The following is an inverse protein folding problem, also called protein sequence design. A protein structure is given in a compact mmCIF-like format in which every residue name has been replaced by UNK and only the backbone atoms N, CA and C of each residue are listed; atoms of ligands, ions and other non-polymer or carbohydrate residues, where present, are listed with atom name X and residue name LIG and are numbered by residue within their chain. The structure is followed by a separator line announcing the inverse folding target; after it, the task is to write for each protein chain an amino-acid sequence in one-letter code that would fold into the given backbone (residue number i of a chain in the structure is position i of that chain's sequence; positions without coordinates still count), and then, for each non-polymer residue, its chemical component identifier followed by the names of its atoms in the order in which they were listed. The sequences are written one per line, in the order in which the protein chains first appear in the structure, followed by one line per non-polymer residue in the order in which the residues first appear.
data_IF_596315051042
#
_entry.id   IF_596315051042
#
_cell.length_a   1.000
_cell.length_b   1.000
_cell.length_c   1.000
_cell.angle_alpha   90.00
_cell.angle_beta   90.00
_cell.angle_gamma   90.00
#
_symmetry.space_group_name_H-M   'P 1'
#
loop_
_entity.id
_entity.type
_entity.pdbx_description
1 polymer ?
#
# COMPACT_ATOMS: atom_id res chain seq x y z
N UNK A 1 24.89 38.21 -10.55
CA UNK A 1 24.48 38.59 -9.46
C UNK A 1 24.63 37.71 -8.56
N UNK A 2 24.59 37.73 -7.38
CA UNK A 2 24.76 36.87 -6.08
C UNK A 2 23.63 36.40 -5.63
N UNK A 3 23.62 34.96 -5.53
CA UNK A 3 22.15 34.35 -5.23
C UNK A 3 22.77 34.46 -3.55
N UNK A 4 21.34 34.20 -2.79
CA UNK A 4 21.45 33.66 -1.36
C UNK A 4 21.87 32.33 -1.44
N UNK A 5 22.32 31.41 -0.03
CA UNK A 5 22.82 30.41 0.01
C UNK A 5 21.33 29.49 0.41
N UNK A 6 19.98 30.14 0.88
CA UNK A 6 18.95 29.48 0.29
C UNK A 6 18.03 29.51 -0.91
N UNK A 7 18.65 30.53 -2.05
CA UNK A 7 17.85 30.27 -3.27
C UNK A 7 19.15 28.93 -3.89
N UNK A 8 20.37 28.50 -3.21
CA UNK A 8 20.86 28.05 -4.01
C UNK A 8 21.10 26.43 -3.40
N UNK A 9 20.32 26.50 -2.11
CA UNK A 9 20.46 24.90 -1.49
C UNK A 9 19.10 25.36 -1.52
N UNK A 10 17.70 25.67 -1.97
CA UNK A 10 16.57 25.18 -1.09
C UNK A 10 16.06 24.13 -0.90
N UNK A 11 16.55 22.53 -1.72
CA UNK A 11 16.08 21.70 -1.08
C UNK A 11 16.32 20.92 0.34
N UNK A 12 17.71 22.17 0.55
CA UNK A 12 17.67 21.84 2.49
C UNK A 12 17.24 22.16 3.35
N UNK A 13 15.69 23.54 3.19
CA UNK A 13 15.14 24.10 3.64
C UNK A 13 13.86 24.02 3.72
N UNK A 14 13.00 24.10 4.45
CA UNK A 14 11.73 23.79 4.58
C UNK A 14 10.93 24.65 3.74
N UNK A 15 9.51 24.66 3.17
CA UNK A 15 8.92 26.08 3.12
C UNK A 15 8.31 26.73 4.04
N UNK A 16 8.39 28.21 3.41
CA UNK A 16 7.31 29.15 4.30
C UNK A 16 5.89 28.65 3.80
N UNK A 17 4.76 29.49 5.32
CA UNK A 17 3.54 29.22 5.33
C UNK A 17 3.02 29.93 3.74
N UNK A 18 3.72 30.65 3.03
CA UNK A 18 3.23 31.62 2.45
C UNK A 18 3.62 30.75 1.15
N UNK A 19 4.96 29.91 1.38
CA UNK A 19 5.17 29.01 -0.14
C UNK A 19 3.92 27.39 0.08
N UNK A 20 3.64 27.56 0.93
CA UNK A 20 2.94 26.08 1.16
C UNK A 20 1.54 26.34 0.79
N UNK A 21 0.81 27.84 1.17
CA UNK A 21 -0.48 27.85 0.82
C UNK A 21 -0.54 28.68 -1.35
N UNK A 22 0.75 29.02 -1.75
CA UNK A 22 0.56 28.65 -3.32
C UNK A 22 0.56 27.32 -3.83
N UNK A 23 1.56 26.03 -2.84
CA UNK A 23 1.71 24.94 -2.97
C UNK A 23 -0.44 24.63 -3.47
N UNK A 24 -0.93 24.37 -2.03
CA UNK A 24 -2.36 24.15 -2.14
C UNK A 24 -3.37 24.69 -2.99
N UNK A 25 -2.93 25.87 -3.31
CA UNK A 25 -3.94 26.62 -4.06
C UNK A 25 -3.35 26.25 -5.87
N UNK A 26 -2.34 26.39 -6.15
CA UNK A 26 -1.91 26.05 -7.73
C UNK A 26 -0.36 24.49 -8.15
N UNK A 27 -0.26 23.93 -6.80
CA UNK A 27 0.33 22.36 -7.18
C UNK A 27 -0.47 21.51 -8.30
N UNK A 28 -0.32 20.30 -8.86
CA UNK A 28 -0.50 19.33 -9.14
C UNK A 28 0.08 18.25 -8.36
N UNK A 29 -0.88 17.41 -7.65
CA UNK A 29 -0.85 16.09 -7.07
C UNK A 29 -0.52 14.74 -7.85
N UNK A 30 0.19 14.03 -7.25
CA UNK A 30 1.00 12.63 -7.37
C UNK A 30 0.68 11.71 -6.70
N UNK A 31 0.09 11.47 -6.08
CA UNK A 31 -0.02 10.17 -5.19
C UNK A 31 1.01 8.98 -5.07
N UNK A 32 1.54 8.70 -4.27
CA UNK A 32 2.04 7.30 -4.60
C UNK A 32 1.27 5.96 -4.60
N UNK A 33 1.96 4.60 -5.52
CA UNK A 33 0.87 3.28 -5.66
C UNK A 33 0.92 2.83 -4.11
N UNK A 34 1.62 3.48 -3.12
CA UNK A 34 1.49 3.24 -1.78
C UNK A 34 0.25 3.32 -1.13
N UNK A 35 0.68 4.86 -1.01
CA UNK A 35 -1.22 5.85 -0.75
C UNK A 35 -2.11 4.98 -1.05
N UNK A 36 -2.48 4.98 -2.81
CA UNK A 36 -3.39 4.17 -3.45
C UNK A 36 -3.78 3.18 -2.97
N UNK A 37 -2.51 2.13 -2.47
CA UNK A 37 -2.63 0.68 -1.90
C UNK A 37 -3.17 0.83 -0.39
N UNK A 38 -3.40 1.75 0.02
CA UNK A 38 -3.16 2.25 1.51
C UNK A 38 -4.84 2.15 1.85
N UNK A 39 -5.37 2.31 0.54
CA UNK A 39 -7.06 2.62 0.64
C UNK A 39 -8.04 1.06 1.03
N UNK A 40 -6.94 0.04 0.41
CA UNK A 40 -7.53 -0.98 0.69
C UNK A 40 -6.86 -1.93 2.35
N UNK A 41 -5.96 -0.98 2.98
CA UNK A 41 -5.58 -1.91 4.43
C UNK A 41 -6.08 -0.43 5.29
N UNK A 42 -6.87 0.56 4.88
CA UNK A 42 -7.30 0.97 6.17
C UNK A 42 -8.49 1.03 6.43
N UNK A 43 -9.25 1.52 7.79
CA UNK A 43 -10.94 1.11 8.25
C UNK A 43 -11.81 1.83 7.00
N UNK A 44 -13.00 1.65 7.07
CA UNK A 44 -14.16 2.46 6.06
C UNK A 44 -13.87 4.36 6.65
N UNK A 45 -14.04 4.74 7.63
CA UNK A 45 -14.07 5.57 8.19
C UNK A 45 -12.27 6.27 7.43
N UNK A 46 -11.45 6.14 7.88
CA UNK A 46 -9.87 6.84 7.14
C UNK A 46 -10.04 6.64 5.94
N UNK A 47 -10.51 5.38 5.29
CA UNK A 47 -10.45 5.14 3.68
C UNK A 47 -11.24 6.24 3.18
N UNK A 48 -12.25 6.59 3.87
CA UNK A 48 -13.53 7.69 3.39
C UNK A 48 -12.77 9.10 3.39
N UNK A 49 -12.41 9.12 4.22
CA UNK A 49 -11.56 10.88 4.80
C UNK A 49 -10.65 11.38 3.95
N UNK A 50 -9.76 10.17 2.96
CA UNK A 50 -8.71 9.83 1.55
C UNK A 50 -9.19 9.85 0.74
N UNK A 51 -9.99 9.27 0.28
CA UNK A 51 -11.02 9.30 -0.90
C UNK A 51 -11.57 10.53 -0.95
N UNK A 52 -11.99 10.85 0.08
CA UNK A 52 -12.83 12.32 0.12
C UNK A 52 -11.62 13.94 -0.08
N UNK A 53 -10.46 13.29 0.27
CA UNK A 53 -9.34 14.48 0.11
C UNK A 53 -9.05 14.26 -1.54
N UNK A 54 -8.77 13.50 -2.23
CA UNK A 54 -8.74 12.77 -3.39
C UNK A 54 -9.31 13.27 -4.42
N UNK A 55 -10.87 13.12 -4.11
CA UNK A 55 -11.65 13.93 -5.17
C UNK A 55 -12.10 15.26 -4.86
N UNK A 56 -11.40 15.61 -3.79
CA UNK A 56 -11.44 17.48 -4.00
C UNK A 56 -10.48 17.92 -4.76
N UNK A 57 -9.17 17.10 -4.63
CA UNK A 57 -7.94 17.79 -5.59
C UNK A 57 -8.34 16.90 -7.30
N UNK A 58 -9.38 16.40 -7.84
CA UNK A 58 -9.56 15.97 -8.86
C UNK A 58 -9.06 16.62 -10.51
N UNK A 59 -9.58 17.99 -10.25
CA UNK A 59 -8.77 19.20 -11.37
C UNK A 59 -7.06 19.06 -11.53
N UNK A 60 -6.80 18.83 -10.26
CA UNK A 60 -5.44 18.83 -9.86
C UNK A 60 -4.23 17.73 -9.32
N UNK A 61 -5.11 16.42 -9.95
CA UNK A 61 -4.87 15.11 -9.55
C UNK A 61 -4.01 14.88 -11.23
N UNK A 62 -3.06 14.16 -11.24
CA UNK A 62 -2.00 13.46 -12.17
C UNK A 62 -1.17 12.16 -12.05
N UNK A 63 -1.72 10.92 -12.53
CA UNK A 63 -0.88 10.45 -11.77
C UNK A 63 0.09 9.71 -13.26
N UNK A 64 1.21 9.24 -12.85
CA UNK A 64 2.23 8.45 -13.57
C UNK A 64 1.96 7.36 -14.20
N UNK A 65 1.76 6.54 -15.56
CA UNK A 65 1.38 5.41 -15.75
C UNK A 65 2.36 4.24 -14.85
N UNK A 66 3.35 4.78 -14.66
CA UNK A 66 4.14 3.58 -13.50
C UNK A 66 3.25 3.41 -12.17
N UNK A 67 2.75 4.62 -11.61
CA UNK A 67 1.97 4.46 -10.50
C UNK A 67 1.33 3.95 -10.84
N UNK A 68 0.23 4.26 -11.46
CA UNK A 68 -1.20 3.25 -12.08
C UNK A 68 -1.01 2.06 -12.05
N UNK A 69 -0.24 1.52 -12.68
CA UNK A 69 0.52 0.29 -12.69
C UNK A 69 0.77 -0.36 -11.81
N UNK A 70 1.52 -0.27 -11.55
CA UNK A 70 1.80 -0.66 -10.06
C UNK A 70 0.61 -0.60 -8.74
N UNK A 71 -0.18 0.31 -9.00
CA UNK A 71 -1.23 0.27 -8.16
C UNK A 71 -2.35 -1.13 -8.80
N UNK A 72 -2.00 -1.52 -10.02
CA UNK A 72 -3.50 -2.11 -10.60
C UNK A 72 -2.68 -3.45 -9.99
N UNK A 73 -1.13 -3.66 -10.48
CA UNK A 73 -0.80 -5.15 -10.04
C UNK A 73 -0.80 -5.38 -8.61
N UNK A 74 -0.88 -4.65 -8.20
CA UNK A 74 -0.44 -4.95 -6.14
C UNK A 74 -1.43 -4.98 -5.51
N UNK A 75 -2.83 -3.95 -6.34
CA UNK A 75 -4.06 -4.35 -5.64
C UNK A 75 -4.64 -5.58 -4.67
N UNK A 76 -5.07 -6.42 -5.80
CA UNK A 76 -5.49 -7.92 -5.67
C UNK A 76 -4.34 -8.19 -4.68
N UNK A 77 -3.36 -8.67 -4.40
CA UNK A 77 -2.46 -8.79 -3.57
C UNK A 77 -2.42 -8.08 -2.24
N UNK A 78 -2.71 -7.44 -2.05
CA UNK A 78 -2.98 -6.68 -1.11
C UNK A 78 -4.53 -6.99 -0.20
N UNK A 79 -5.43 -6.85 -0.95
CA UNK A 79 -6.93 -7.19 -0.75
C UNK A 79 -6.40 -8.47 0.10
N UNK A 80 -5.96 -9.65 -0.46
CA UNK A 80 -6.08 -10.94 -0.38
C UNK A 80 -5.27 -10.85 1.19
N UNK A 81 -4.13 -10.40 1.16
CA UNK A 81 -3.37 -9.75 2.48
C UNK A 81 -4.16 -9.86 3.63
N UNK A 82 -5.20 -8.72 3.33
CA UNK A 82 -5.69 -8.31 4.84
C UNK A 82 -7.09 -9.37 4.51
N UNK A 83 -7.58 -10.14 3.60
CA UNK A 83 -8.63 -10.80 4.16
C UNK A 83 -7.97 -12.13 4.67
N UNK A 84 -6.30 -12.29 4.59
CA UNK A 84 -5.83 -13.39 5.27
C UNK A 84 -5.63 -12.89 6.56
N UNK A 85 -5.76 -11.89 7.22
CA UNK A 85 -5.84 -11.63 8.69
C UNK A 85 -6.50 -12.00 9.50
N UNK A 86 -7.93 -11.81 8.95
CA UNK A 86 -9.24 -13.17 9.53
C UNK A 86 -8.58 -14.20 10.13
N UNK A 87 -8.17 -15.19 8.55
CA UNK A 87 -7.91 -16.40 9.08
C UNK A 87 -6.40 -16.86 9.83
N UNK A 88 -5.67 -15.65 10.11
CA UNK A 88 -4.41 -15.55 11.16
C UNK A 88 -5.09 -15.44 12.17
N UNK A 89 -5.72 -14.89 12.80
CA UNK A 89 -6.07 -14.29 13.66
C UNK A 89 -6.91 -15.62 14.65
N UNK A 90 -8.19 -16.02 13.56
CA UNK A 90 -8.54 -17.48 14.20
C UNK A 90 -8.17 -18.14 14.91
N UNK A 91 -6.91 -18.29 13.77
CA UNK A 91 -5.50 -19.49 14.25
C UNK A 91 -4.66 -19.39 15.47
N UNK A 92 -4.44 -18.30 15.69
CA UNK A 92 -3.84 -17.68 16.70
C UNK A 92 -4.77 -18.03 18.15
N UNK A 93 -6.17 -17.58 17.87
CA UNK A 93 -6.67 -18.20 19.13
C UNK A 93 -6.54 -19.13 19.24
N UNK A 94 -7.46 -20.18 18.29
CA UNK A 94 -7.21 -21.82 18.47
C UNK A 94 -6.08 -22.06 19.30
N UNK A 95 -5.12 -22.16 18.89
CA UNK A 95 -3.66 -22.15 19.09
C UNK A 95 -3.67 -21.98 20.57
N UNK A 96 -4.10 -21.33 21.22
CA UNK A 96 -3.91 -20.52 22.41
C UNK A 96 -4.91 -21.90 23.30
N UNK A 97 -6.10 -21.36 22.82
CA UNK A 97 -7.28 -22.17 23.49
C UNK A 97 -6.80 -23.61 23.59
N UNK A 98 -6.37 -24.68 22.59
CA UNK A 98 -5.97 -25.47 22.95
C UNK A 98 -5.01 -25.73 23.30
N UNK A 99 -3.90 -24.80 23.39
CA UNK A 99 -3.03 -24.99 24.05
C UNK A 99 -2.80 -25.25 25.90
N UNK A 100 -3.96 -24.02 26.22
CA UNK A 100 -4.34 -24.17 27.36
C UNK A 100 -5.17 -25.45 27.70
N UNK A 101 -5.72 -25.87 27.06
CA UNK A 101 -6.83 -27.31 26.95
C UNK A 101 -5.70 -28.37 27.36
N UNK A 102 -4.54 -28.37 26.67
CA UNK A 102 -3.45 -29.65 26.91
C UNK A 102 -2.80 -29.25 27.92
N UNK A 103 -2.34 -28.15 28.60
CA UNK A 103 -1.74 -27.94 29.63
C UNK A 103 -2.56 -28.08 30.83
N UNK A 104 -3.80 -28.01 31.29
CA UNK A 104 -4.63 -28.74 32.02
C UNK A 104 -5.00 -30.36 31.76
N UNK A 105 -5.04 -30.84 31.45
CA UNK A 105 -4.59 -32.45 31.13
C UNK A 105 -3.29 -32.38 31.26
N UNK A 106 -2.12 -32.17 30.87
CA UNK A 106 -0.96 -32.85 31.61
C UNK A 106 -0.40 -32.19 32.59
N UNK A 107 -1.35 -31.47 33.77
CA UNK A 107 -0.75 -31.42 35.11
C UNK A 107 -1.52 -32.85 35.97
N UNK A 108 -2.77 -33.52 34.83
CA UNK A 108 -2.91 -34.48 35.64
C UNK A 108 -3.53 -34.51 36.66
N UNK A 109 -4.48 -33.00 37.08
CA UNK A 109 -5.49 -32.55 38.16
C UNK A 109 -6.33 -33.82 38.68
N UNK A 110 -6.96 -34.52 37.38
CA UNK A 110 -7.91 -35.77 38.10
C UNK A 110 -7.39 -36.58 38.86
N UNK A 111 -5.94 -36.98 39.09
CA UNK A 111 -4.82 -37.57 39.64
C UNK A 111 -4.24 -37.34 40.57
N UNK A 112 -4.65 -35.59 41.18
CA UNK A 112 -3.54 -35.44 41.77
C UNK A 112 -4.41 -34.63 43.22
N UNK A 113 -5.55 -35.42 43.49
CA UNK A 113 -5.83 -35.04 44.82
C UNK A 113 -6.59 -33.09 45.10
N UNK A 114 -6.61 -32.63 43.79
CA UNK A 114 -6.72 -31.13 43.72
C UNK A 114 -8.57 -31.10 43.31
N UNK A 115 -9.09 -30.38 43.91
CA UNK A 115 -10.54 -30.34 44.01
C UNK A 115 -10.87 -29.23 43.00
N UNK A 116 -9.55 -29.39 41.90
CA UNK A 116 -9.71 -28.00 40.94
C UNK A 116 -10.47 -28.61 39.47
N UNK A 117 -11.56 -27.90 38.91
CA UNK A 117 -12.28 -29.06 37.69
C UNK A 117 -11.89 -27.30 36.78
N UNK A 118 -10.93 -27.70 35.61
CA UNK A 118 -10.76 -26.51 34.11
C UNK A 118 -12.33 -26.89 33.41
N UNK A 119 -13.11 -27.23 33.60
CA UNK A 119 -13.72 -27.94 32.45
C UNK A 119 -14.80 -26.82 32.41
N UNK A 120 -14.84 -26.07 33.80
CA UNK A 120 -16.05 -24.83 33.09
C UNK A 120 -15.17 -23.46 32.45
N UNK A 121 -13.75 -23.04 32.99
CA UNK A 121 -13.16 -22.41 32.47
C UNK A 121 -12.79 -22.35 30.85
N UNK A 122 -12.68 -23.97 30.42
CA UNK A 122 -12.10 -24.21 29.49
C UNK A 122 -13.52 -23.89 28.36
N UNK A 123 -15.00 -23.99 29.06
CA UNK A 123 -15.90 -24.23 28.55
C UNK A 123 -16.30 -22.47 28.35
N UNK A 124 -16.32 -21.58 29.29
CA UNK A 124 -15.87 -20.50 28.58
C UNK A 124 -15.19 -19.62 27.88
N UNK A 125 -13.74 -20.30 27.61
CA UNK A 125 -13.14 -19.53 26.48
C UNK A 125 -13.65 -20.23 25.52
N UNK A 126 -13.86 -21.49 25.22
CA UNK A 126 -14.64 -22.31 24.04
C UNK A 126 -15.67 -21.06 23.46
N UNK A 127 -16.75 -20.93 24.41
CA UNK A 127 -17.52 -19.45 24.18
C UNK A 127 -17.32 -18.65 23.57
N UNK A 128 -16.37 -17.92 24.55
CA UNK A 128 -15.89 -16.73 23.93
C UNK A 128 -14.79 -16.46 22.42
N UNK A 129 -14.70 -17.63 22.10
CA UNK A 129 -13.96 -17.51 21.13
C UNK A 129 -15.11 -18.34 19.94
N UNK A 130 -15.79 -18.44 20.05
CA UNK A 130 -16.70 -18.74 19.05
C UNK A 130 -17.95 -17.53 19.05
N UNK A 131 -18.25 -16.85 19.87
CA UNK A 131 -19.24 -15.57 19.77
C UNK A 131 -17.92 -14.70 19.12
N UNK A 132 -16.53 -14.61 19.04
CA UNK A 132 -15.80 -14.21 18.51
C UNK A 132 -15.56 -13.84 17.10
N UNK A 133 -15.07 -15.47 16.64
CA UNK A 133 -15.20 -16.42 15.48
C UNK A 133 -16.71 -15.69 14.63
N UNK A 134 -17.42 -15.59 15.29
CA UNK A 134 -18.98 -15.18 14.53
C UNK A 134 -18.68 -13.93 13.93
N UNK A 135 -17.94 -13.07 15.10
CA UNK A 135 -18.15 -11.51 14.71
C UNK A 135 -17.33 -11.49 13.72
N UNK A 136 -15.62 -12.41 13.75
CA UNK A 136 -15.00 -12.11 12.58
C UNK A 136 -15.44 -12.72 10.93
N UNK A 137 -16.21 -13.77 11.40
CA UNK A 137 -16.84 -13.86 10.03
C UNK A 137 -17.92 -12.90 9.30
N UNK A 138 -19.05 -12.25 10.05
CA UNK A 138 -19.30 -11.21 9.99
C UNK A 138 -18.76 -10.19 9.34
N UNK A 139 -17.88 -9.64 9.67
CA UNK A 139 -16.63 -8.78 9.31
C UNK A 139 -15.92 -9.11 7.80
N UNK A 140 -15.33 -10.45 8.18
CA UNK A 140 -15.13 -11.31 6.83
C UNK A 140 -16.07 -11.27 5.69
N UNK A 141 -17.19 -11.41 6.29
CA UNK A 141 -18.52 -11.28 4.86
C UNK A 141 -18.19 -9.38 4.22
N UNK A 142 -18.47 -9.01 4.51
CA UNK A 142 -18.55 -7.46 4.70
C UNK A 142 -17.35 -6.74 4.04
N UNK A 143 -16.16 -7.34 3.83
CA UNK A 143 -15.09 -7.22 3.77
C UNK A 143 -14.96 -7.26 2.11
N UNK A 144 -13.80 -6.31 1.40
CA UNK A 144 -14.21 -6.26 0.09
C UNK A 144 -13.54 -7.69 -0.52
N UNK A 145 -13.76 -8.04 -1.48
CA UNK A 145 -13.20 -9.17 -2.04
C UNK A 145 -12.62 -9.16 -3.31
N UNK A 146 -12.04 -9.89 -3.94
CA UNK A 146 -11.33 -9.35 -5.23
C UNK A 146 -12.28 -9.64 -6.37
N UNK A 147 -13.32 -10.67 -6.46
CA UNK A 147 -14.36 -11.19 -6.72
C UNK A 147 -16.09 -10.25 -6.97
N UNK A 148 -16.07 -9.01 -5.70
CA UNK A 148 -16.98 -7.83 -5.87
C UNK A 148 -16.50 -6.87 -6.52
N UNK A 149 -17.63 -6.39 -6.54
CA UNK A 149 -17.64 -4.87 -7.11
C UNK A 149 -16.92 -3.75 -6.23
N UNK A 150 -15.33 -3.19 -6.95
CA UNK A 150 -14.61 -2.46 -6.29
C UNK A 150 -14.60 -1.28 -6.23
N UNK A 151 -16.00 -0.66 -5.17
CA UNK A 151 -16.18 0.70 -4.78
C UNK A 151 -14.82 1.96 -4.93
N UNK A 152 -13.91 1.33 -4.16
CA UNK A 152 -12.54 1.97 -3.78
C UNK A 152 -12.03 2.34 -5.45
N UNK A 153 -12.05 1.53 -6.28
CA UNK A 153 -10.98 0.99 -8.02
C UNK A 153 -12.02 1.95 -8.43
N UNK A 154 -13.14 1.92 -7.97
CA UNK A 154 -14.16 2.92 -9.24
C UNK A 154 -14.30 4.25 -8.88
N UNK A 155 -14.32 4.99 -7.10
CA UNK A 155 -13.97 6.12 -6.85
C UNK A 155 -12.82 6.52 -7.24
N UNK A 156 -11.79 6.22 -7.28
CA UNK A 156 -10.59 6.33 -7.64
C UNK A 156 -10.43 7.07 -9.77
N UNK A 157 -11.14 6.00 -10.13
CA UNK A 157 -10.93 5.94 -11.58
C UNK A 157 -11.84 7.40 -11.86
N UNK A 158 -12.98 7.65 -11.41
CA UNK A 158 -14.05 8.52 -11.47
C UNK A 158 -12.96 10.02 -10.77
N UNK A 159 -12.19 10.22 -9.74
CA UNK A 159 -11.53 11.31 -9.71
C UNK A 159 -10.19 11.17 -10.35
N UNK A 160 -9.68 9.89 -10.80
CA UNK A 160 -8.20 10.09 -11.44
C UNK A 160 -8.49 10.95 -13.42
N UNK A 161 -9.99 10.69 -13.83
CA UNK A 161 -10.42 10.54 -15.26
C UNK A 161 -9.49 9.97 -16.26
N UNK A 162 -9.19 11.09 -17.17
CA UNK A 162 -8.01 11.24 -18.07
C UNK A 162 -6.84 11.59 -17.49
N UNK A 163 -6.14 11.61 -16.12
CA UNK A 163 -5.50 12.25 -15.72
C UNK A 163 -4.18 11.65 -15.60
N UNK A 164 -4.13 9.89 -16.28
CA UNK A 164 -2.75 9.75 -15.99
C UNK A 164 -1.88 9.87 -17.35
N UNK A 165 -0.75 9.61 -17.05
CA UNK A 165 0.21 9.92 -17.38
C UNK A 165 0.50 8.79 -19.10
N UNK A 166 0.88 9.04 -20.16
CA UNK A 166 1.23 7.88 -21.32
C UNK A 166 1.73 6.77 -20.76
N UNK A 167 1.63 5.93 -21.32
CA UNK A 167 2.40 4.27 -21.52
C UNK A 167 4.27 4.56 -21.77
N UNK A 168 5.06 3.68 -21.24
CA UNK A 168 6.07 4.21 -22.19
C UNK A 168 5.76 3.44 -23.48
N UNK A 169 6.82 4.32 -24.57
CA UNK A 169 6.51 4.43 -26.10
C UNK A 169 6.77 2.69 -26.56
N UNK A 170 7.59 2.46 -26.11
CA UNK A 170 8.18 1.00 -26.26
C UNK A 170 9.43 0.46 -25.41
N UNK A 171 10.17 -0.91 -26.08
CA UNK A 171 11.17 -1.14 -24.96
C UNK A 171 12.64 -0.43 -24.87
N UNK A 172 12.51 0.15 -26.28
CA UNK A 172 14.17 0.62 -26.31
C UNK A 172 14.01 1.79 -25.19
N UNK A 173 13.19 2.47 -25.31
CA UNK A 173 12.61 3.47 -24.45
C UNK A 173 12.94 3.31 -23.08
N UNK A 174 12.38 1.91 -22.23
CA UNK A 174 12.56 1.01 -21.26
C UNK A 174 14.10 1.37 -20.59
N UNK A 175 14.59 0.22 -21.57
CA UNK A 175 15.99 -0.20 -22.01
C UNK A 175 16.88 0.90 -21.60
N UNK A 176 17.17 1.92 -22.55
CA UNK A 176 17.22 3.18 -22.40
C UNK A 176 17.98 3.89 -20.72
N UNK A 177 16.39 3.71 -20.39
CA UNK A 177 16.21 3.94 -18.60
C UNK A 177 16.84 2.70 -17.65
N UNK A 178 16.97 1.84 -17.96
CA UNK A 178 17.90 0.61 -17.23
C UNK A 178 19.19 0.94 -16.93
N UNK A 179 19.30 1.56 -18.55
CA UNK A 179 21.26 1.82 -18.50
C UNK A 179 21.46 3.14 -17.41
N UNK A 180 20.64 4.30 -17.63
CA UNK A 180 20.77 4.89 -16.95
C UNK A 180 20.59 4.61 -15.55
N UNK A 181 19.83 3.50 -14.84
CA UNK A 181 19.77 2.99 -13.46
C UNK A 181 20.36 2.45 -13.05
N UNK A 182 21.40 1.61 -13.68
CA UNK A 182 22.11 0.70 -13.26
C UNK A 182 23.15 2.05 -12.89
N UNK A 183 23.76 2.95 -13.74
CA UNK A 183 25.01 3.59 -13.31
C UNK A 183 24.45 5.00 -12.42
N UNK A 184 22.98 5.25 -12.26
CA UNK A 184 22.60 5.75 -11.18
C UNK A 184 22.96 4.82 -9.67
N UNK A 185 22.53 3.56 -9.56
CA UNK A 185 22.38 2.80 -8.49
C UNK A 185 23.57 2.56 -7.91
N UNK A 186 24.60 2.21 -9.10
CA UNK A 186 25.96 2.12 -8.81
C UNK A 186 26.05 3.13 -8.01
N UNK A 187 26.18 4.25 -8.24
CA UNK A 187 26.72 6.10 -7.86
C UNK A 187 25.54 6.26 -6.49
N UNK A 188 25.00 5.57 -6.14
CA UNK A 188 23.71 6.01 -4.93
C UNK A 188 23.11 6.76 -5.44
N UNK A 189 22.52 7.07 -6.91
CA UNK A 189 22.07 8.47 -6.71
C UNK A 189 20.04 8.13 -7.16
N UNK A 190 19.94 8.98 -5.83
CA UNK A 190 18.34 8.50 -5.99
C UNK A 190 17.37 8.99 -7.43
N UNK A 191 16.55 8.72 -8.07
CA UNK A 191 15.39 7.89 -6.79
C UNK A 191 15.71 6.25 -6.95
N UNK A 192 15.19 5.13 -6.36
CA UNK A 192 15.38 4.45 -6.58
C UNK A 192 16.47 3.54 -5.91
N UNK A 193 17.65 3.94 -5.85
CA UNK A 193 18.93 3.04 -5.88
C UNK A 193 18.67 1.86 -4.47
N UNK A 194 17.96 2.74 -3.53
CA UNK A 194 17.58 1.69 -2.64
C UNK A 194 16.92 0.44 -2.71
N UNK A 195 15.72 0.51 -4.13
CA UNK A 195 15.52 -0.85 -4.17
C UNK A 195 16.03 -1.68 -5.15
N UNK A 196 17.78 -1.77 -5.12
CA UNK A 196 18.43 -2.62 -5.13
C UNK A 196 18.37 -3.97 -4.48
N UNK A 197 17.83 -3.92 -3.43
CA UNK A 197 17.43 -5.04 -2.52
C UNK A 197 16.17 -5.98 -3.26
N UNK A 198 15.46 -5.54 -3.68
CA UNK A 198 14.35 -6.33 -4.82
C UNK A 198 14.43 -7.08 -5.71
N UNK A 199 15.55 -7.26 -5.95
CA UNK A 199 16.35 -8.35 -6.86
C UNK A 199 16.11 -8.09 -8.55
N UNK A 200 16.19 -8.80 -9.47
CA UNK A 200 15.87 -8.68 -11.14
C UNK A 200 14.39 -9.23 -11.06
N UNK A 201 13.45 -8.98 -10.51
CA UNK A 201 12.08 -9.22 -10.68
C UNK A 201 11.58 -8.34 -11.77
N UNK A 202 11.36 -8.93 -12.76
CA UNK A 202 10.62 -8.69 -14.45
C UNK A 202 9.13 -9.00 -14.27
N UNK A 203 8.81 -8.44 -15.32
CA UNK A 203 7.15 -8.92 -15.15
C UNK A 203 6.66 -7.81 -16.93
N UNK A 204 5.71 -8.20 -17.35
CA UNK A 204 5.01 -7.88 -18.49
C UNK A 204 3.83 -7.26 -18.68
N UNK A 205 3.66 -5.92 -19.12
CA UNK A 205 2.38 -5.15 -19.42
C UNK A 205 2.44 -4.56 -20.88
N UNK A 206 1.52 -4.96 -21.34
CA UNK A 206 0.71 -3.97 -22.95
C UNK A 206 2.16 -4.50 -24.14
N UNK A 207 2.96 -5.38 -23.61
CA UNK A 207 3.70 -5.89 -24.56
C UNK A 207 5.59 -5.54 -24.25
N UNK A 208 5.37 -4.91 -22.54
CA UNK A 208 6.61 -4.43 -22.63
C UNK A 208 6.88 -5.15 -21.51
N UNK A 209 8.87 -5.11 -21.11
CA UNK A 209 8.65 -5.38 -20.14
C UNK A 209 9.33 -4.56 -19.26
N UNK A 210 9.38 -4.55 -18.13
CA UNK A 210 9.57 -3.89 -17.03
C UNK A 210 9.75 -4.46 -15.68
N UNK A 211 11.18 -3.72 -15.58
CA UNK A 211 11.93 -4.26 -14.21
C UNK A 211 11.51 -3.50 -12.98
N UNK A 212 10.81 -4.32 -11.80
CA UNK A 212 10.43 -3.67 -10.82
C UNK A 212 11.63 -2.82 -10.28
N UNK A 213 12.65 -2.97 -9.57
CA UNK A 213 13.80 -1.56 -9.26
C UNK A 213 13.81 -1.03 -9.84
N UNK A 214 13.25 -0.57 -10.91
CA UNK A 214 13.53 0.50 -12.09
C UNK A 214 12.05 1.27 -11.65
N UNK A 215 10.91 0.94 -11.10
CA UNK A 215 9.81 1.55 -11.00
C UNK A 215 9.25 3.06 -10.30
N UNK A 216 10.41 3.46 -9.18
CA UNK A 216 11.01 4.54 -8.71
C UNK A 216 11.11 6.05 -9.98
N UNK A 217 12.65 5.07 -11.12
CA UNK A 217 12.97 5.77 -11.64
C UNK A 217 12.15 6.22 -12.64
N UNK A 218 11.55 5.52 -13.38
CA UNK A 218 10.61 5.41 -14.44
C UNK A 218 9.27 6.50 -14.26
N UNK A 219 8.63 6.32 -12.39
CA UNK A 219 7.75 7.23 -12.02
C UNK A 219 8.27 8.62 -12.21
N UNK A 220 9.56 8.89 -11.57
CA UNK A 220 9.83 9.98 -11.16
C UNK A 220 10.39 10.91 -12.70
N UNK A 221 10.83 9.86 -13.55
CA UNK A 221 11.15 10.68 -15.31
C UNK A 221 9.45 10.89 -15.95
N UNK A 222 8.78 10.22 -15.49
CA UNK A 222 7.07 10.66 -16.04
C UNK A 222 7.08 11.98 -15.53
N UNK A 223 6.97 12.19 -13.95
CA UNK A 223 6.98 13.33 -13.29
C UNK A 223 7.47 14.64 -14.02
N UNK A 224 8.84 14.13 -13.82
CA UNK A 224 9.82 15.60 -14.73
C UNK A 224 9.04 15.63 -15.92
N UNK A 225 8.35 14.87 -17.11
CA UNK A 225 8.32 15.09 -18.41
C UNK A 225 7.16 15.72 -18.07
N UNK A 226 6.07 15.43 -17.73
CA UNK A 226 4.88 16.07 -17.09
C UNK A 226 4.78 17.92 -16.86
N UNK A 227 5.51 17.37 -16.09
CA UNK A 227 6.10 18.96 -15.08
C UNK A 227 6.36 20.26 -16.04
N UNK A 228 7.43 19.39 -17.18
CA UNK A 228 8.05 20.06 -18.12
C UNK A 228 6.70 20.35 -19.29
N UNK A 229 5.44 19.91 -19.72
CA UNK A 229 5.05 19.96 -20.38
C UNK A 229 3.73 21.18 -20.37
N UNK A 230 3.53 21.06 -18.99
CA UNK A 230 2.41 21.55 -17.69
C UNK A 230 3.25 23.14 -17.69
N UNK A 231 4.30 23.91 -17.31
CA UNK A 231 4.62 24.42 -17.05
C UNK A 231 5.07 25.73 -18.11
#
# INVERSE_FOLDING_TARGET
MAKRMKEVFRCYYGLEESEYAVLWKDAIFIFDANVLLNLYRYKEKTRNELLDVIDKLKNRLWIPHQVGLEFQRNRITVINEQNKKFSEVKKIIKEHISGIENDFNNIQIDKKHANIDPTDIISAFKKIQEDFFSKLDELENSSIRFNSNDAIRDRLDDAIQENIGPQPENQEYLDNLYKEGEQRFSSKIPPGYKDDSKGDKEFTFAGLKYKNKYGDLIAWKQIIAHARDVS
#
